data_IF_038833301520
#
_entry.id   IF_038833301520
#
_cell.length_a   1.000
_cell.length_b   1.000
_cell.length_c   1.000
_cell.angle_alpha   90.00
_cell.angle_beta   90.00
_cell.angle_gamma   90.00
#
_symmetry.space_group_name_H-M   'P 1'
#
loop_
_entity.id
_entity.type
_entity.pdbx_description
1 polymer ?
#
# COMPACT_ATOMS: atom_id res chain seq x y z
N UNK A 1 9.27 20.37 -2.39
CA UNK A 1 8.47 19.70 -2.37
C UNK A 1 8.25 18.21 -2.68
N UNK A 2 8.87 17.42 -1.57
CA UNK A 2 9.05 15.49 -2.41
C UNK A 2 7.94 15.24 -1.80
N UNK A 3 7.16 15.12 -3.19
CA UNK A 3 6.69 14.15 -2.54
C UNK A 3 6.15 12.22 -3.42
N UNK A 4 6.09 11.57 -2.92
CA UNK A 4 5.87 10.03 -3.71
C UNK A 4 4.56 10.51 -4.33
N UNK A 5 4.61 9.99 -6.16
CA UNK A 5 3.40 10.06 -6.85
C UNK A 5 2.50 9.22 -6.14
N UNK A 6 0.82 8.83 -7.27
CA UNK A 6 0.13 8.37 -6.48
C UNK A 6 0.77 6.91 -6.16
N UNK A 7 0.14 6.03 -5.15
CA UNK A 7 0.88 4.46 -4.79
C UNK A 7 0.16 3.81 -6.27
N UNK A 8 0.78 2.71 -6.06
CA UNK A 8 0.14 1.64 -7.16
C UNK A 8 -0.68 0.69 -6.45
N UNK A 9 -2.14 1.15 -6.66
CA UNK A 9 -3.36 0.16 -6.59
C UNK A 9 -3.25 -1.23 -6.32
N UNK A 10 -3.50 -1.60 -5.45
CA UNK A 10 -4.04 -3.05 -4.95
C UNK A 10 -5.25 -3.78 -5.05
N UNK A 11 -5.30 -4.83 -6.01
CA UNK A 11 -6.94 -4.92 -6.85
C UNK A 11 -7.73 -5.71 -5.03
N UNK A 12 -8.64 -5.43 -4.70
CA UNK A 12 -9.47 -5.95 -4.00
C UNK A 12 -8.59 -5.67 -2.34
N UNK A 13 -8.07 -3.97 -2.36
CA UNK A 13 -7.65 -3.86 -1.53
C UNK A 13 -8.13 -2.05 -1.14
N UNK A 14 -8.71 -1.94 0.26
CA UNK A 14 -8.88 -0.67 0.18
C UNK A 14 -7.61 0.58 0.88
N UNK A 15 -7.57 1.46 0.37
CA UNK A 15 -6.44 2.39 0.89
C UNK A 15 -7.31 3.12 1.87
N UNK A 16 -6.80 3.91 3.37
CA UNK A 16 -7.32 4.63 4.21
C UNK A 16 -6.22 6.31 3.75
N UNK A 17 -5.86 6.62 3.06
CA UNK A 17 -5.09 7.81 3.14
C UNK A 17 -5.59 8.97 2.71
N UNK A 18 -5.20 9.70 3.36
CA UNK A 18 -5.30 11.19 2.71
C UNK A 18 -4.84 11.72 1.38
N UNK A 19 -5.20 12.77 0.38
CA UNK A 19 -4.78 12.95 -0.92
C UNK A 19 -3.33 13.02 -0.90
N UNK A 20 -2.70 13.32 0.37
CA UNK A 20 -1.43 14.27 0.24
C UNK A 20 -0.06 13.10 0.72
N UNK A 21 0.61 12.84 -0.27
CA UNK A 21 1.58 11.85 -0.62
C UNK A 21 3.04 12.53 -0.47
N UNK A 22 3.24 12.87 0.92
CA UNK A 22 4.44 14.01 0.76
C UNK A 22 5.62 12.39 1.45
N UNK A 23 6.84 12.52 1.46
CA UNK A 23 7.54 12.17 2.00
C UNK A 23 7.80 11.49 2.95
N UNK A 24 7.35 10.72 3.66
CA UNK A 24 7.18 9.86 5.38
C UNK A 24 5.90 9.22 5.39
N UNK A 25 4.93 9.93 4.71
CA UNK A 25 3.74 9.45 4.59
C UNK A 25 3.49 8.36 4.89
N UNK A 26 2.21 7.46 5.48
CA UNK A 26 2.30 5.86 5.91
C UNK A 26 0.85 5.83 5.07
N UNK A 27 0.83 5.24 4.31
CA UNK A 27 -0.34 4.54 3.88
C UNK A 27 -0.68 3.09 4.49
N UNK A 28 -1.92 3.07 5.07
CA UNK A 28 -2.51 2.07 5.34
C UNK A 28 -3.51 1.05 4.12
N UNK A 29 -2.96 0.12 3.95
CA UNK A 29 -4.14 -0.66 3.38
C UNK A 29 -4.97 -2.20 3.66
N UNK A 30 -5.87 -2.00 2.87
CA UNK A 30 -6.89 -3.22 4.06
C UNK A 30 -7.77 -4.09 3.00
N UNK A 31 -7.27 -5.58 2.86
CA UNK A 31 -8.05 -6.12 2.07
C UNK A 31 -9.39 -6.28 1.88
N UNK A 32 -10.24 -5.62 0.90
CA UNK A 32 -11.80 -6.39 1.33
C UNK A 32 -12.66 -7.11 1.76
N UNK A 33 -13.17 -7.10 2.13
CA UNK A 33 -14.01 -8.81 2.79
C UNK A 33 -14.48 -9.51 1.57
N UNK A 34 -13.97 -10.73 1.85
CA UNK A 34 -13.82 -11.85 0.50
C UNK A 34 -12.70 -11.90 -0.19
N UNK A 35 -11.92 -10.94 -0.22
CA UNK A 35 -10.63 -11.60 -0.78
C UNK A 35 -9.17 -11.06 0.35
N UNK A 36 -9.70 -11.56 1.85
CA UNK A 36 -8.86 -11.62 3.28
C UNK A 36 -8.62 -12.82 3.48
N UNK A 37 -8.53 -14.05 2.11
CA UNK A 37 -8.26 -15.36 2.78
C UNK A 37 -6.92 -15.63 2.65
N UNK A 38 -6.15 -14.93 2.34
CA UNK A 38 -4.57 -15.34 2.28
C UNK A 38 -4.15 -14.16 3.20
N UNK A 39 -3.39 -14.05 4.39
CA UNK A 39 -2.35 -13.81 4.97
C UNK A 39 -1.10 -12.97 4.04
N UNK A 40 -0.37 -11.67 4.45
CA UNK A 40 -1.20 -10.77 5.32
C UNK A 40 -2.28 -9.96 4.59
N UNK A 41 -3.42 -9.45 5.03
CA UNK A 41 -4.48 -9.25 4.94
C UNK A 41 -4.97 -7.58 5.18
N UNK A 42 -3.66 -7.16 5.60
CA UNK A 42 -3.41 -5.54 5.97
C UNK A 42 -1.85 -5.64 5.68
N UNK A 43 -1.49 -3.93 5.42
CA UNK A 43 -0.28 -3.62 5.42
C UNK A 43 -0.12 -2.29 4.90
N UNK A 44 0.98 -1.77 5.05
CA UNK A 44 1.36 -0.62 4.82
C UNK A 44 2.49 -0.05 4.58
N UNK A 45 2.57 0.83 3.45
CA UNK A 45 3.43 1.54 2.61
C UNK A 45 3.78 2.66 3.06
N UNK A 46 5.20 2.97 3.33
CA UNK A 46 6.01 4.40 3.80
C UNK A 46 6.45 5.06 2.18
N UNK A 47 6.13 6.26 2.21
CA UNK A 47 6.89 7.22 1.17
C UNK A 47 8.18 7.68 1.52
N UNK A 48 9.25 7.04 0.89
CA UNK A 48 10.64 7.29 1.54
C UNK A 48 12.03 7.07 0.19
N UNK A 49 12.95 7.91 0.35
CA UNK A 49 13.98 7.96 -0.94
C UNK A 49 14.93 7.03 -0.41
N UNK A 50 14.87 6.30 -1.77
CA UNK A 50 15.58 5.27 -1.74
C UNK A 50 16.78 5.38 -2.61
N UNK A 51 18.02 5.19 -2.73
CA UNK A 51 18.92 5.46 -3.94
C UNK A 51 18.56 6.47 -4.11
N UNK A 52 18.51 8.15 -3.53
CA UNK A 52 18.25 8.88 -4.41
C UNK A 52 16.79 9.57 -4.98
N UNK A 53 16.08 8.44 -5.03
CA UNK A 53 14.56 8.55 -5.81
C UNK A 53 13.69 8.28 -4.63
N UNK A 54 12.43 8.96 -4.54
CA UNK A 54 11.30 9.17 -3.74
C UNK A 54 10.58 8.05 -4.49
N UNK A 55 10.18 6.67 -3.35
CA UNK A 55 9.33 5.56 -3.55
C UNK A 55 8.65 5.38 -2.40
N UNK A 56 7.72 4.52 -3.21
CA UNK A 56 6.86 3.89 -1.93
C UNK A 56 7.48 2.60 -1.66
N UNK A 57 7.73 2.59 -0.56
CA UNK A 57 8.13 1.12 -0.05
C UNK A 57 7.84 -0.22 -0.64
N UNK A 58 8.20 -1.49 -0.63
CA UNK A 58 7.64 -2.50 -1.38
C UNK A 58 6.20 -2.80 -0.35
N UNK A 59 5.47 -4.02 -1.04
CA UNK A 59 4.35 -4.23 0.19
C UNK A 59 3.95 -5.31 -0.77
N UNK A 60 3.97 -6.46 0.32
CA UNK A 60 4.23 -8.22 -0.37
C UNK A 60 2.67 -8.58 0.05
N UNK A 61 1.70 -7.72 0.76
CA UNK A 61 0.49 -8.22 0.32
C UNK A 61 -0.16 -8.72 -0.75
N UNK A 62 -1.01 -9.63 -0.77
CA UNK A 62 -2.01 -9.74 -1.93
C UNK A 62 -3.63 -9.93 -1.73
N UNK A 63 -4.53 -9.20 -1.75
CA UNK A 63 -5.64 -9.54 -1.75
C UNK A 63 -6.59 -10.50 -2.79
N UNK A 64 -6.86 -12.00 -2.05
CA UNK A 64 -7.27 -13.23 -2.94
C UNK A 64 -8.18 -13.83 -2.34
N UNK A 65 -9.03 -13.89 -2.77
CA UNK A 65 -10.73 -15.20 -2.93
C UNK A 65 -10.15 -16.51 -2.51
N UNK A 66 -9.18 -17.42 -2.97
CA UNK A 66 -8.42 -18.38 -2.91
C UNK A 66 -8.16 -18.56 -1.56
N UNK A 67 -8.71 -19.54 -0.99
CA UNK A 67 -8.80 -20.20 0.37
C UNK A 67 -7.98 -21.51 -0.14
N UNK A 68 -6.46 -21.70 0.45
CA UNK A 68 -6.39 -22.39 0.23
C UNK A 68 -5.65 -23.95 0.88
#
# INVERSE_FOLDING_TARGET
TDFCGPPKSIPHASLSSEKSYHLGQVLHFKCQSGFDKRLPTSGTRVCKMVNGKITWTPLEMRCTNDSS
#
